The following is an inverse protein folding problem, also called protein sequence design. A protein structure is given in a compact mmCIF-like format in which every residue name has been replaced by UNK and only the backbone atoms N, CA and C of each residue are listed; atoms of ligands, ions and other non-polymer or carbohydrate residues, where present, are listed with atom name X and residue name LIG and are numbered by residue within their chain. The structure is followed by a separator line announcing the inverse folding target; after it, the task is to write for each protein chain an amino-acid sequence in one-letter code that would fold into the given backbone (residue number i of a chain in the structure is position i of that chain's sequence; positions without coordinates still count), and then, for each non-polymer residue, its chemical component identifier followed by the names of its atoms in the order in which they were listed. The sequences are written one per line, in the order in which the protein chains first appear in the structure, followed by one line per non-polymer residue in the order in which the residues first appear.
data_IF_421800411636
#
_entry.id   IF_421800411636
#
_cell.length_a   1.000
_cell.length_b   1.000
_cell.length_c   1.000
_cell.angle_alpha   90.00
_cell.angle_beta   90.00
_cell.angle_gamma   90.00
#
_symmetry.space_group_name_H-M   'P 1'
#
loop_
_entity.id
_entity.type
_entity.pdbx_description
1 polymer ?
#
# COMPACT_ATOMS: atom_id res chain seq x y z
N UNK A 1 -17.66 3.22 -30.17
CA UNK A 1 -17.42 1.88 -29.46
C UNK A 1 -16.26 2.71 -28.97
N UNK A 2 -16.83 3.47 -27.86
CA UNK A 2 -15.77 3.44 -26.61
C UNK A 2 -15.35 1.76 -25.93
N UNK A 3 -14.29 1.31 -26.20
CA UNK A 3 -13.49 0.56 -25.04
C UNK A 3 -13.89 0.84 -24.07
N UNK A 4 -14.99 -0.09 -23.00
CA UNK A 4 -14.94 0.18 -21.59
C UNK A 4 -13.83 -0.21 -20.66
N UNK A 5 -12.85 -0.05 -21.01
CA UNK A 5 -11.74 0.11 -20.01
C UNK A 5 -11.97 0.25 -18.39
N UNK A 6 -12.15 -0.40 -17.63
CA UNK A 6 -12.25 -0.05 -16.27
C UNK A 6 -11.32 1.02 -15.91
N UNK A 7 -11.45 1.76 -15.23
CA UNK A 7 -10.18 3.24 -15.04
C UNK A 7 -9.75 2.69 -14.44
N UNK A 8 -8.38 2.89 -14.39
CA UNK A 8 -7.26 2.64 -13.50
C UNK A 8 -7.17 3.06 -11.98
N UNK A 9 -6.63 2.16 -11.19
CA UNK A 9 -6.45 1.98 -9.75
C UNK A 9 -5.14 3.09 -10.07
N UNK A 10 -4.99 4.36 -9.46
CA UNK A 10 -3.58 5.01 -9.18
C UNK A 10 -2.53 4.76 -8.04
N UNK A 11 -1.51 4.46 -8.22
CA UNK A 11 -0.62 4.09 -6.84
C UNK A 11 0.42 5.57 -6.83
N UNK A 12 0.88 6.07 -5.23
CA UNK A 12 2.02 6.62 -5.54
C UNK A 12 2.83 6.81 -4.19
N UNK A 13 3.73 7.25 -4.16
CA UNK A 13 4.58 7.51 -3.13
C UNK A 13 5.38 8.39 -2.83
N UNK A 14 5.10 9.30 -1.58
CA UNK A 14 5.51 10.42 -1.45
C UNK A 14 7.28 10.21 -1.41
N UNK A 15 7.80 9.33 -1.05
CA UNK A 15 9.28 9.43 -1.32
C UNK A 15 10.27 10.71 -1.11
N UNK A 16 10.91 11.07 -1.83
CA UNK A 16 11.63 12.44 -1.49
C UNK A 16 10.73 13.73 -2.26
N UNK A 17 9.39 13.44 -2.71
CA UNK A 17 8.43 14.91 -3.05
C UNK A 17 8.42 15.75 -1.77
N UNK A 18 8.35 17.21 -2.28
CA UNK A 18 7.86 17.88 -1.16
C UNK A 18 5.85 17.90 -1.46
N UNK A 19 5.39 18.16 -0.39
CA UNK A 19 4.18 18.14 0.14
C UNK A 19 3.36 19.14 -1.24
N UNK A 20 4.12 20.02 -2.08
CA UNK A 20 3.44 20.82 -2.68
C UNK A 20 3.35 20.21 -4.21
N UNK A 21 4.91 19.68 -4.17
CA UNK A 21 5.09 18.59 -5.83
C UNK A 21 4.18 16.96 -5.85
N UNK A 22 4.20 16.65 -4.75
CA UNK A 22 2.86 15.89 -3.99
C UNK A 22 1.52 15.72 -4.62
N UNK A 23 1.07 17.30 -3.71
CA UNK A 23 -0.84 17.36 -4.35
C UNK A 23 -0.53 17.85 -5.99
N UNK A 24 0.18 18.48 -6.63
CA UNK A 24 0.69 18.85 -7.85
C UNK A 24 -0.01 17.32 -8.72
N UNK A 25 1.00 16.34 -8.27
CA UNK A 25 0.97 15.33 -9.48
C UNK A 25 -0.43 14.40 -8.77
N UNK A 26 -1.22 14.75 -7.61
CA UNK A 26 -2.76 14.09 -7.17
C UNK A 26 -3.48 14.67 -7.92
N UNK A 27 -3.39 16.47 -8.30
CA UNK A 27 -4.60 17.32 -9.39
C UNK A 27 -4.20 16.96 -10.69
N UNK A 28 -2.87 16.52 -11.53
CA UNK A 28 -2.65 16.40 -12.50
C UNK A 28 -3.25 15.18 -13.07
N UNK A 29 -3.40 14.16 -12.11
CA UNK A 29 -4.21 12.66 -12.46
C UNK A 29 -5.59 12.93 -11.80
N UNK A 30 -6.02 14.19 -11.72
CA UNK A 30 -7.56 14.38 -10.87
C UNK A 30 -8.00 13.22 -10.01
N UNK A 31 -6.94 12.64 -9.17
CA UNK A 31 -7.50 12.22 -7.70
C UNK A 31 -8.10 13.13 -6.86
N UNK A 32 -9.49 12.02 -6.53
CA UNK A 32 -10.32 12.72 -5.60
C UNK A 32 -10.26 12.01 -4.03
N UNK A 33 -9.57 10.92 -4.13
CA UNK A 33 -9.09 10.04 -2.83
C UNK A 33 -8.31 9.76 -2.93
N UNK A 34 -7.15 10.19 -1.28
CA UNK A 34 -5.93 9.33 -1.42
C UNK A 34 -6.18 8.15 -0.14
N UNK A 35 -5.83 7.35 -0.70
CA UNK A 35 -5.95 5.93 0.29
C UNK A 35 -4.77 5.60 0.66
N UNK A 36 -4.36 6.00 2.45
CA UNK A 36 -3.03 5.69 3.03
C UNK A 36 -3.12 3.90 3.60
N UNK A 37 -2.29 3.68 3.19
CA UNK A 37 -2.16 2.32 2.94
C UNK A 37 -0.67 2.07 4.35
N UNK A 38 -0.14 3.12 4.76
CA UNK A 38 0.75 2.88 5.73
C UNK A 38 0.66 2.35 6.56
N UNK A 39 1.14 1.30 7.14
CA UNK A 39 0.89 0.64 8.67
C UNK A 39 1.04 1.48 9.85
N UNK A 40 2.22 2.33 9.78
CA UNK A 40 2.20 3.57 10.64
C UNK A 40 2.34 4.84 9.96
N UNK A 41 1.22 5.92 9.77
CA UNK A 41 1.38 7.22 9.10
C UNK A 41 1.78 8.21 9.82
N UNK A 42 2.78 7.83 9.83
CA UNK A 42 3.51 9.01 10.34
C UNK A 42 5.13 8.99 9.66
N UNK A 43 5.61 10.21 10.16
CA UNK A 43 7.11 10.57 8.92
C UNK A 43 8.10 11.29 10.23
N UNK A 44 8.83 10.97 11.00
CA UNK A 44 9.67 12.03 11.62
C UNK A 44 10.97 12.80 10.42
N UNK A 45 10.75 12.49 9.23
CA UNK A 45 11.70 12.98 7.98
C UNK A 45 10.95 14.32 7.18
N UNK A 46 9.89 13.71 7.45
CA UNK A 46 8.84 14.82 6.48
C UNK A 46 7.03 14.78 7.52
N UNK A 47 7.76 15.67 8.40
CA UNK A 47 6.65 15.89 9.73
C UNK A 47 5.07 15.95 8.29
N UNK A 48 5.14 16.85 7.84
CA UNK A 48 4.06 17.21 6.36
C UNK A 48 3.15 16.20 5.74
N UNK A 49 3.86 14.67 5.68
CA UNK A 49 3.32 13.57 5.71
C UNK A 49 3.06 12.43 6.75
N UNK A 50 2.92 13.43 7.79
CA UNK A 50 2.56 12.27 9.19
C UNK A 50 1.00 12.35 8.88
N UNK A 51 0.20 11.50 9.13
CA UNK A 51 -1.10 11.55 9.25
C UNK A 51 -2.35 12.81 9.29
N UNK A 52 -2.23 13.46 10.43
CA UNK A 52 -3.17 14.62 10.60
C UNK A 52 -2.46 16.03 9.84
N UNK A 53 -1.30 16.46 9.26
CA UNK A 53 -1.01 17.13 9.07
C UNK A 53 -1.10 16.78 7.00
N UNK A 54 -1.12 15.71 6.96
CA UNK A 54 -1.72 15.67 5.35
C UNK A 54 -3.13 15.48 4.85
N UNK A 55 -3.11 14.78 5.81
CA UNK A 55 -5.47 15.10 5.72
C UNK A 55 -5.62 16.48 5.70
N UNK A 56 -5.17 17.30 6.66
CA UNK A 56 -5.56 18.71 6.85
C UNK A 56 -5.20 19.57 5.25
N UNK A 57 -3.83 18.97 4.59
CA UNK A 57 -3.73 19.56 3.34
C UNK A 57 -4.44 19.24 2.22
N UNK A 58 -4.43 18.00 2.21
CA UNK A 58 -5.71 17.45 1.39
C UNK A 58 -6.56 17.94 1.32
N UNK A 59 -7.33 17.98 1.91
CA UNK A 59 -8.71 18.97 2.62
C UNK A 59 -9.20 19.91 1.97
N UNK A 60 -8.11 21.11 1.94
CA UNK A 60 -7.92 21.72 1.89
C UNK A 60 -7.80 21.99 -0.13
N UNK A 61 -7.13 20.99 -0.81
CA UNK A 61 -7.17 20.90 -1.87
C UNK A 61 -8.19 20.23 -2.37
N UNK A 62 -9.58 19.94 -1.72
CA UNK A 62 -10.67 18.89 -1.67
C UNK A 62 -10.23 17.73 -1.83
N UNK A 63 -9.00 16.90 -2.01
CA UNK A 63 -9.12 15.53 -1.91
C UNK A 63 -9.58 15.10 -0.37
N UNK A 64 -10.26 13.77 -0.46
CA UNK A 64 -10.21 12.96 0.95
C UNK A 64 -9.45 12.17 0.84
N UNK A 65 -8.75 12.13 2.49
CA UNK A 65 -8.05 11.58 2.97
C UNK A 65 -8.83 10.02 3.62
N UNK A 66 -8.02 8.91 3.19
CA UNK A 66 -8.79 7.75 4.10
C UNK A 66 -7.79 6.85 4.08
N UNK A 67 -7.67 6.73 5.76
CA UNK A 67 -6.61 5.80 6.20
C UNK A 67 -7.25 4.08 6.10
N UNK A 68 -6.31 3.45 5.53
CA UNK A 68 -6.61 1.41 4.71
C UNK A 68 -5.35 1.30 5.66
N UNK A 69 -4.32 1.66 6.68
CA UNK A 69 -3.10 1.04 6.86
C UNK A 69 -3.60 -0.02 7.48
N UNK A 70 -4.29 -0.69 8.63
CA UNK A 70 -4.81 -1.51 9.06
C UNK A 70 -5.31 -2.76 8.35
N UNK A 71 -5.87 -2.39 7.21
CA UNK A 71 -6.22 -3.39 6.05
C UNK A 71 -5.58 -3.92 4.99
N UNK A 72 -4.95 -2.95 4.62
CA UNK A 72 -3.96 -2.98 3.36
C UNK A 72 -2.07 -2.79 3.71
N UNK A 73 -2.03 -2.30 4.84
CA UNK A 73 -0.59 -2.09 5.20
C UNK A 73 0.64 -3.38 5.34
N UNK A 74 1.35 -3.16 4.62
CA UNK A 74 2.93 -3.51 4.30
C UNK A 74 3.07 -4.38 6.31
N UNK A 75 2.52 -4.16 6.58
CA UNK A 75 3.13 -4.45 8.00
C UNK A 75 1.47 -5.02 8.93
N UNK A 76 1.15 -6.28 8.57
CA UNK A 76 0.05 -6.39 9.53
C UNK A 76 0.22 -6.82 11.16
N UNK A 77 -0.81 -6.58 11.76
CA UNK A 77 -0.20 -7.03 13.06
C UNK A 77 -0.43 -8.35 13.27
N UNK A 78 -1.11 -9.39 12.83
CA UNK A 78 -1.72 -10.54 12.53
C UNK A 78 0.16 -11.43 12.25
N UNK A 79 0.95 -11.99 13.41
CA UNK A 79 2.05 -12.68 13.64
C UNK A 79 2.01 -14.20 12.53
N UNK A 80 0.56 -14.34 12.58
CA UNK A 80 0.84 -15.29 11.55
C UNK A 80 1.00 -15.03 9.81
N UNK A 81 1.60 -13.49 9.24
CA UNK A 81 1.91 -13.12 8.16
C UNK A 81 3.41 -13.34 7.98
N UNK A 82 3.70 -13.35 9.05
CA UNK A 82 5.16 -13.35 9.48
C UNK A 82 5.81 -15.01 9.03
N UNK A 83 7.17 -14.72 8.20
CA UNK A 83 7.87 -15.87 8.36
C UNK A 83 9.46 -15.34 8.05
N UNK A 84 10.07 -16.00 9.00
CA UNK A 84 12.18 -15.82 9.49
C UNK A 84 11.72 -13.70 9.32
N UNK A 85 11.18 -13.41 10.32
CA UNK A 85 10.94 -12.29 10.42
C UNK A 85 10.47 -11.59 9.28
N UNK A 86 10.42 -11.95 8.09
CA UNK A 86 9.57 -10.74 6.85
C UNK A 86 7.81 -11.21 7.02
N UNK A 87 7.15 -10.33 5.92
CA UNK A 87 6.02 -10.15 6.00
C UNK A 87 6.03 -11.51 4.87
N UNK A 88 4.89 -12.26 4.55
CA UNK A 88 4.79 -13.52 3.47
C UNK A 88 3.60 -12.57 2.97
N UNK A 89 3.88 -12.38 1.98
CA UNK A 89 2.22 -11.30 1.30
C UNK A 89 1.20 -12.97 0.54
N UNK A 90 1.54 -14.00 0.41
CA UNK A 90 0.61 -14.80 0.25
C UNK A 90 0.14 -15.10 1.38
N UNK A 91 0.50 -15.22 2.48
CA UNK A 91 -0.56 -15.02 3.72
C UNK A 91 -1.28 -13.88 4.29
N UNK A 92 -0.52 -12.92 3.89
CA UNK A 92 -1.01 -11.47 3.77
C UNK A 92 -2.37 -11.97 2.99
N UNK A 93 -2.53 -12.04 1.88
CA UNK A 93 -3.84 -12.24 0.83
C UNK A 93 -4.61 -13.10 1.34
N UNK A 94 -4.54 -14.15 2.31
CA UNK A 94 -5.74 -15.15 3.05
C UNK A 94 -6.32 -14.68 3.86
N UNK A 95 -5.84 -13.73 4.74
CA UNK A 95 -6.64 -13.30 5.61
C UNK A 95 -7.84 -12.30 5.43
N UNK A 96 -8.49 -12.62 6.43
CA UNK A 96 -10.34 -11.66 6.49
C UNK A 96 -10.29 -10.02 5.93
N UNK A 97 -9.19 -9.52 6.98
CA UNK A 97 -8.85 -8.06 6.76
C UNK A 97 -8.65 -7.29 5.43
N UNK A 98 -7.75 -8.64 4.93
CA UNK A 98 -6.90 -7.88 3.48
C UNK A 98 -8.13 -7.76 2.49
N UNK A 99 -8.84 -9.29 2.44
CA UNK A 99 -9.47 -9.43 1.50
C UNK A 99 -10.83 -8.45 1.23
N UNK A 100 -11.60 -8.07 2.57
CA UNK A 100 -12.15 -7.00 3.23
C UNK A 100 -11.50 -5.57 2.73
N UNK A 101 -10.34 -5.37 2.54
CA UNK A 101 -9.82 -4.04 1.98
C UNK A 101 -9.76 -4.11 0.80
N UNK A 102 -9.43 -5.12 -0.19
CA UNK A 102 -9.67 -5.42 -1.29
C UNK A 102 -10.60 -4.90 -2.09
N UNK A 103 -11.77 -5.56 -1.58
CA UNK A 103 -13.02 -5.51 -1.84
C UNK A 103 -13.76 -3.56 -1.76
N UNK A 104 -13.23 -2.94 -0.87
CA UNK A 104 -13.82 -1.51 -0.36
C UNK A 104 -13.26 -0.95 -1.62
N UNK A 105 -11.60 -1.07 -1.70
CA UNK A 105 -11.43 -0.57 -3.33
C UNK A 105 -11.90 -1.08 -4.80
N UNK A 106 -12.50 -2.14 -4.76
CA UNK A 106 -13.34 -2.51 -6.06
C UNK A 106 -15.03 -1.53 -5.74
N UNK A 107 -15.22 -1.57 -4.50
CA UNK A 107 -16.53 -0.95 -4.07
C UNK A 107 -16.77 0.39 -4.63
N UNK A 108 -15.31 0.95 -4.58
CA UNK A 108 -14.54 2.69 -5.00
C UNK A 108 -14.89 2.72 -6.53
N UNK A 109 -14.13 1.77 -7.29
CA UNK A 109 -14.00 2.13 -7.99
C UNK A 109 -15.44 1.96 -9.03
N UNK A 110 -15.91 0.78 -8.59
CA UNK A 110 -17.31 0.49 -9.79
C UNK A 110 -18.22 1.10 -8.98
N UNK A 111 -17.94 2.55 -7.70
CA UNK A 111 -18.65 3.96 -8.17
C UNK A 111 -17.83 4.98 -8.67
N UNK A 112 -17.09 4.69 -9.52
CA UNK A 112 -16.22 5.57 -10.63
C UNK A 112 -15.23 6.64 -9.26
N UNK A 113 -15.16 5.90 -8.43
CA UNK A 113 -14.27 6.87 -7.50
C UNK A 113 -13.26 7.05 -8.48
N UNK A 114 -11.95 8.10 -8.43
CA UNK A 114 -11.11 8.34 -8.76
C UNK A 114 -10.02 7.91 -7.48
N UNK A 115 -9.51 7.99 -7.40
CA UNK A 115 -8.77 7.11 -6.07
C UNK A 115 -6.75 6.58 -6.40
N UNK A 116 -5.70 7.41 -5.78
CA UNK A 116 -4.54 7.05 -5.84
C UNK A 116 -4.52 6.38 -4.03
N UNK A 117 -3.72 5.18 -4.08
CA UNK A 117 -3.00 4.04 -3.14
C UNK A 117 -1.88 4.28 -2.65
N UNK A 118 -1.67 5.53 -1.60
CA UNK A 118 -0.09 5.50 -0.95
C UNK A 118 0.44 5.56 -0.14
N UNK A 119 2.22 5.19 -0.36
CA UNK A 119 2.60 4.89 1.04
C UNK A 119 3.92 5.37 0.70
N UNK A 120 4.90 5.37 1.55
CA UNK A 120 5.99 6.27 1.63
C UNK A 120 7.25 5.34 0.59
N UNK A 121 7.31 4.92 0.09
CA UNK A 121 8.42 4.46 -0.75
C UNK A 121 7.70 4.95 -2.30
N UNK A 122 8.84 6.13 -3.18
CA UNK A 122 8.85 6.56 -4.31
C UNK A 122 8.91 5.57 -5.52
N UNK A 123 9.89 4.75 -5.37
CA UNK A 123 9.93 3.46 -6.36
C UNK A 123 9.19 2.68 -6.20
N UNK A 124 7.79 2.20 -7.06
CA UNK A 124 6.85 1.28 -6.82
C UNK A 124 7.07 -0.17 -6.82
N UNK A 125 8.89 -0.81 -7.46
CA UNK A 125 9.09 -2.06 -6.95
C UNK A 125 9.47 -2.08 -5.85
N UNK A 126 10.16 -0.53 -5.18
CA UNK A 126 10.47 -1.26 -3.49
C UNK A 126 9.12 -1.28 -2.80
N UNK A 127 8.25 -1.46 -2.67
CA UNK A 127 7.05 -0.67 -2.11
C UNK A 127 5.75 -2.03 -1.87
N UNK A 128 5.61 -2.79 -1.10
CA UNK A 128 4.34 -3.22 -0.90
C UNK A 128 3.41 -3.34 -1.84
N UNK A 129 2.79 -1.90 -1.89
CA UNK A 129 1.26 -1.36 -3.07
C UNK A 129 1.87 -2.07 -4.50
N UNK A 130 3.07 -2.34 -4.65
CA UNK A 130 2.94 -2.85 -6.13
C UNK A 130 2.71 -4.63 -5.54
N UNK A 131 4.07 -5.10 -5.20
CA UNK A 131 4.30 -6.64 -4.52
C UNK A 131 3.07 -6.81 -4.05
N UNK A 132 2.10 -6.53 -3.29
CA UNK A 132 0.95 -7.29 -2.25
C UNK A 132 -0.22 -6.98 -2.94
N UNK A 133 -0.59 -5.53 -3.18
CA UNK A 133 -1.62 -4.46 -3.52
C UNK A 133 -1.99 -4.54 -5.19
N UNK A 134 -1.25 -4.69 -5.92
CA UNK A 134 -0.78 -4.65 -7.24
C UNK A 134 -1.21 -5.69 -7.65
N UNK A 135 -0.75 -6.78 -6.86
CA UNK A 135 -0.77 -8.10 -7.79
C UNK A 135 -2.06 -8.53 -7.49
N UNK A 136 -2.60 -8.46 -6.09
CA UNK A 136 -4.25 -8.59 -5.74
C UNK A 136 -5.54 -7.60 -7.07
N UNK A 137 -4.83 -6.57 -7.28
CA UNK A 137 -5.89 -5.90 -8.26
C UNK A 137 -5.39 -6.75 -9.48
N UNK A 138 -4.44 -6.49 -10.56
CA UNK A 138 -4.04 -7.69 -11.20
C UNK A 138 -4.90 -8.82 -11.46
N UNK A 139 -4.83 -9.63 -10.36
CA UNK A 139 -5.25 -10.82 -10.62
C UNK A 139 -6.78 -10.62 -10.72
N UNK A 140 -7.37 -9.80 -10.31
CA UNK A 140 -9.46 -9.35 -10.63
C UNK A 140 -9.34 -8.44 -11.81
N UNK A 141 -8.54 -8.70 -13.08
CA UNK A 141 -8.59 -8.07 -13.72
C UNK A 141 -8.91 -6.11 -13.97
N UNK A 142 -8.08 -5.55 -12.74
CA UNK A 142 -8.22 -4.14 -12.21
C UNK A 142 -6.83 -3.53 -12.59
N UNK A 143 -6.61 -2.44 -13.83
CA UNK A 143 -5.77 -2.19 -14.11
C UNK A 143 -5.02 -0.91 -13.01
N UNK A 144 -4.02 -1.20 -12.85
CA UNK A 144 -2.83 -0.47 -11.94
C UNK A 144 -1.93 0.09 -12.61
N UNK A 145 -1.76 1.86 -12.17
CA UNK A 145 -0.96 2.44 -12.94
C UNK A 145 -0.36 3.31 -11.25
N UNK A 146 1.25 3.31 -11.62
CA UNK A 146 2.21 3.45 -10.18
C UNK A 146 2.74 4.64 -10.91
N UNK A 147 2.26 5.64 -10.08
CA UNK A 147 3.23 7.02 -10.30
C UNK A 147 4.59 6.93 -9.80
N UNK A 148 5.67 6.74 -10.32
CA UNK A 148 6.93 6.56 -9.89
C UNK A 148 7.51 7.77 -9.59
N UNK A 149 8.97 7.43 -9.12
CA UNK A 149 9.45 8.61 -8.34
C UNK A 149 9.84 9.76 -9.07
N UNK A 150 9.42 9.95 -10.64
CA UNK A 150 9.90 10.45 -12.20
C UNK A 150 8.52 11.21 -12.31
N UNK A 151 7.16 10.90 -11.66
CA UNK A 151 5.95 11.42 -11.92
C UNK A 151 5.98 10.52 -13.25
N UNK A 152 6.14 9.47 -13.97
CA UNK A 152 5.97 8.71 -14.86
C UNK A 152 5.04 7.62 -14.43
N UNK A 153 3.89 7.29 -15.36
CA UNK A 153 2.90 6.32 -15.10
C UNK A 153 3.56 4.80 -15.73
N UNK A 154 3.27 3.48 -14.82
CA UNK A 154 3.88 2.78 -15.10
C UNK A 154 2.68 2.05 -14.89
N UNK A 155 2.64 0.49 -15.59
CA UNK A 155 1.36 -0.36 -15.24
C UNK A 155 2.46 -1.62 -14.62
N UNK A 156 1.48 -2.39 -13.57
CA UNK A 156 2.11 -2.97 -12.62
C UNK A 156 2.65 -4.10 -13.28
N UNK A 157 2.10 -4.52 -14.68
CA UNK A 157 3.41 -5.73 -15.22
C UNK A 157 4.99 -5.04 -15.53
N UNK A 158 4.73 -3.62 -15.66
CA UNK A 158 5.79 -3.36 -15.99
C UNK A 158 6.66 -2.87 -14.72
N UNK A 159 6.55 -2.79 -13.56
CA UNK A 159 7.10 -2.77 -12.45
C UNK A 159 7.22 -4.07 -11.78
N UNK A 160 7.10 -5.24 -12.36
CA UNK A 160 7.00 -6.72 -11.52
C UNK A 160 8.16 -7.17 -12.87
N UNK A 161 8.05 -6.80 -13.86
CA UNK A 161 9.43 -6.77 -14.95
C UNK A 161 11.03 -6.18 -14.75
N UNK A 162 10.37 -4.95 -14.08
CA UNK A 162 11.44 -4.61 -13.52
C UNK A 162 12.46 -4.61 -11.85
N UNK A 163 11.25 -5.32 -11.23
CA UNK A 163 11.44 -6.16 -9.96
C UNK A 163 12.34 -7.63 -10.31
N UNK A 164 11.73 -8.21 -11.06
CA UNK A 164 12.44 -9.37 -11.43
C UNK A 164 14.06 -9.53 -12.40
N UNK A 165 14.13 -8.05 -13.18
CA UNK A 165 14.89 -7.97 -13.89
C UNK A 165 14.66 -8.92 -15.69
N UNK A 166 13.28 -9.01 -15.57
CA UNK A 166 13.04 -10.02 -16.56
C UNK A 166 12.11 -11.45 -16.43
N UNK A 167 13.09 -11.48 -15.02
CA UNK A 167 13.27 -13.45 -15.29
C UNK A 167 11.86 -13.75 -14.29
N UNK A 168 10.54 -13.50 -15.08
CA UNK A 168 9.23 -14.63 -14.71
C UNK A 168 9.86 -15.74 -14.64
N UNK A 169 9.42 -16.38 -13.41
CA UNK A 169 10.24 -18.20 -13.19
C UNK A 169 9.27 -18.93 -13.82
N UNK A 170 9.99 -19.60 -14.75
CA UNK A 170 9.70 -20.00 -15.91
C UNK A 170 8.66 -21.52 -15.40
N UNK A 171 9.29 -21.63 -13.84
CA UNK A 171 8.49 -23.02 -13.14
C UNK A 171 8.34 -23.07 -11.85
N UNK A 172 7.93 -21.42 -11.38
CA UNK A 172 7.68 -21.38 -9.87
C UNK A 172 6.22 -19.90 -9.36
N UNK A 173 5.45 -19.77 -9.01
CA UNK A 173 4.45 -18.82 -8.58
C UNK A 173 6.03 -17.82 -7.58
N UNK A 174 6.12 -16.82 -8.33
CA UNK A 174 6.65 -15.64 -7.37
C UNK A 174 5.96 -15.11 -6.61
N UNK A 175 6.96 -15.86 -5.50
CA UNK A 175 6.74 -15.34 -4.00
C UNK A 175 7.33 -13.75 -3.53
N UNK A 176 6.11 -12.83 -3.18
CA UNK A 176 6.82 -11.67 -2.92
C UNK A 176 6.84 -11.45 -1.02
N UNK A 177 8.17 -11.02 -0.76
CA UNK A 177 7.89 -10.68 1.04
C UNK A 177 8.33 -8.86 0.99
N UNK A 178 8.01 -8.86 2.13
CA UNK A 178 8.21 -7.36 2.65
C UNK A 178 9.66 -7.65 2.84
N UNK A 179 10.51 -6.24 1.97
CA UNK A 179 12.33 -5.99 1.96
C UNK A 179 12.96 -5.99 3.47
N UNK A 180 12.12 -4.95 4.65
CA UNK A 180 12.43 -5.31 5.69
C UNK A 180 12.01 -6.58 6.56
N UNK A 181 12.61 -6.73 7.38
CA UNK A 181 12.77 -7.83 8.33
C UNK A 181 12.13 -6.93 9.79
N UNK A 182 11.36 -7.84 10.69
CA UNK A 182 11.21 -7.67 11.55
C UNK A 182 11.35 -8.64 13.05
N UNK A 183 11.72 -8.14 14.03
CA UNK A 183 11.61 -8.42 15.15
C UNK A 183 10.33 -9.72 15.56
N UNK A 184 10.41 -10.89 16.04
CA UNK A 184 9.06 -11.78 16.16
C UNK A 184 8.20 -10.59 17.23
N UNK A 185 7.86 -10.25 17.08
CA UNK A 185 6.25 -9.73 18.42
C UNK A 185 6.71 -10.36 19.88
N UNK A 186 7.39 -10.01 20.81
CA UNK A 186 7.06 -10.91 22.10
C UNK A 186 5.83 -11.78 22.05
N UNK A 187 5.95 -12.92 22.22
CA UNK A 187 4.77 -13.81 22.60
C UNK A 187 5.07 -13.47 24.16
N UNK A 188 3.29 -12.60 24.26
CA UNK A 188 2.74 -12.47 25.55
C UNK A 188 3.15 -13.45 26.60
N UNK A 189 4.32 -13.13 27.35
CA UNK A 189 4.38 -14.01 29.11
C UNK A 189 3.33 -13.72 29.79
N UNK A 190 2.12 -14.90 29.67
CA UNK A 190 1.65 -14.90 30.59
C UNK A 190 1.59 -15.17 32.26
N UNK A 191 1.10 -13.84 33.51
CA UNK A 191 0.00 -14.24 34.22
C UNK A 191 1.42 -14.36 35.10
N UNK A 192 2.25 -13.50 36.04
CA UNK A 192 3.03 -13.45 37.15
C UNK A 192 2.64 -12.51 38.24
N UNK A 193 1.06 -12.26 38.85
CA UNK A 193 0.47 -11.99 40.24
C UNK A 193 1.36 -12.88 41.61
N UNK A 194 2.55 -12.81 41.76
CA UNK A 194 2.60 -13.74 43.03
C UNK A 194 2.32 -12.34 44.02
N UNK A 195 1.47 -12.87 44.47
CA UNK A 195 0.50 -11.96 46.23
C UNK A 195 2.12 -12.32 46.79
N UNK A 196 2.82 -11.37 47.38
CA UNK A 196 3.29 -11.95 48.97
C UNK A 196 2.60 -10.78 50.26
N UNK A 197 1.79 -11.03 50.68
CA UNK A 197 1.66 -10.61 51.84
C UNK A 197 2.72 -11.12 52.70
N UNK A 198 2.99 -10.01 53.57
CA UNK A 198 3.45 -10.45 54.86
C UNK A 198 4.66 -9.13 55.52
#
# INVERSE_FOLDING_TARGET
MTLDHPSPVYTIGYGARSIEAFLDVLRAHEIVYLVDIRSAPYSRFKPEFSKGALEAELTRQGIRYVYMGDQLGGRPDDSDCYVDGKVDYERVKSKAFYQTGIERLQKALARGARFAIMCSEGKPENCHRSKLIGESLLALDIPVLHIDENDALVDQEAVIMRLTGGQLSLFGEMTFTSRKRYDEPATGGGDGWEDEDD
#
